data_IF_605378974775
#
_entry.id   IF_605378974775
#
_cell.length_a   1.000
_cell.length_b   1.000
_cell.length_c   1.000
_cell.angle_alpha   90.00
_cell.angle_beta   90.00
_cell.angle_gamma   90.00
#
_symmetry.space_group_name_H-M   'P 1'
#
loop_
_entity.id
_entity.type
_entity.pdbx_description
1 polymer ?
#
# COMPACT_ATOMS: atom_id res chain seq x y z
N UNK A 1 23.68 11.18 -23.17
CA UNK A 1 21.99 10.58 -23.84
C UNK A 1 22.07 9.50 -22.93
N UNK A 2 21.67 9.53 -21.85
CA UNK A 2 20.94 7.87 -20.72
C UNK A 2 19.78 8.41 -20.13
N UNK A 3 18.84 7.50 -20.53
CA UNK A 3 17.32 7.38 -20.45
C UNK A 3 16.87 7.11 -18.67
N UNK A 4 17.13 8.32 -18.00
CA UNK A 4 17.29 8.10 -16.72
C UNK A 4 15.67 8.72 -16.64
N UNK A 5 14.95 9.09 -16.97
CA UNK A 5 13.51 9.75 -17.19
C UNK A 5 12.53 8.94 -17.59
N UNK A 6 12.26 7.53 -17.69
CA UNK A 6 11.61 6.33 -18.55
C UNK A 6 11.00 5.64 -17.44
N UNK A 7 11.15 6.20 -15.84
CA UNK A 7 10.19 5.73 -14.94
C UNK A 7 8.36 6.29 -15.35
N UNK A 8 7.96 5.70 -16.14
CA UNK A 8 6.56 6.16 -15.86
C UNK A 8 6.34 5.92 -14.48
N UNK A 9 5.32 6.99 -14.62
CA UNK A 9 4.68 7.01 -13.37
C UNK A 9 3.51 6.45 -13.95
N UNK A 10 3.29 5.23 -13.18
CA UNK A 10 2.42 4.08 -13.16
C UNK A 10 1.27 4.82 -11.99
N UNK A 11 0.59 5.82 -12.50
CA UNK A 11 -0.44 6.30 -11.40
C UNK A 11 -1.42 4.58 -11.68
N UNK A 12 -0.64 3.89 -10.20
CA UNK A 12 -1.35 2.88 -9.59
C UNK A 12 -2.56 2.34 -8.92
N UNK A 13 -3.18 1.76 -8.30
CA UNK A 13 -4.15 1.87 -6.58
C UNK A 13 -3.27 0.73 -5.93
N UNK A 14 -2.90 1.49 -4.89
CA UNK A 14 -2.15 0.64 -3.29
C UNK A 14 -3.13 0.38 -2.38
N UNK A 15 -2.59 -0.40 -1.82
CA UNK A 15 -3.46 -1.37 -0.87
C UNK A 15 -2.14 -1.11 -0.03
N UNK A 16 -2.43 -0.26 0.96
CA UNK A 16 -1.61 -0.40 2.29
C UNK A 16 -2.31 -1.09 3.72
N UNK A 17 -1.26 -2.32 3.91
CA UNK A 17 -1.61 -3.18 5.04
C UNK A 17 -0.35 -2.59 6.67
N UNK A 18 -1.00 -2.05 7.30
CA UNK A 18 -0.55 -1.57 8.37
C UNK A 18 -1.63 -1.54 9.67
N UNK A 19 -1.10 -2.23 10.99
CA UNK A 19 -1.60 -2.09 11.98
C UNK A 19 -1.72 -0.67 13.00
N UNK A 20 -0.31 -0.20 12.65
CA UNK A 20 0.12 0.85 12.90
C UNK A 20 -0.30 2.56 12.62
N UNK A 21 -1.98 3.07 13.45
CA UNK A 21 -2.46 3.57 12.89
C UNK A 21 -1.84 5.27 12.16
N UNK A 22 -0.53 5.64 12.88
CA UNK A 22 0.00 6.67 12.31
C UNK A 22 0.71 6.75 11.33
N UNK A 23 1.62 5.54 10.73
CA UNK A 23 2.06 4.74 10.26
C UNK A 23 1.27 4.63 8.80
N UNK A 24 -0.07 4.55 8.82
CA UNK A 24 -0.66 3.87 7.94
C UNK A 24 -1.24 4.95 7.22
N UNK A 25 -1.60 6.02 8.41
CA UNK A 25 -2.38 7.61 8.00
C UNK A 25 -1.10 8.04 7.26
N UNK A 26 0.11 8.11 7.54
CA UNK A 26 1.09 8.76 6.78
C UNK A 26 1.35 8.45 5.32
N UNK A 27 1.24 6.75 5.02
CA UNK A 27 1.15 6.36 3.72
C UNK A 27 0.36 6.60 2.95
N UNK A 28 -1.16 7.11 3.70
CA UNK A 28 -2.56 7.17 3.24
C UNK A 28 -2.64 8.40 2.72
N UNK A 29 -1.48 9.33 3.15
CA UNK A 29 -1.37 11.09 2.81
C UNK A 29 -0.48 11.03 1.53
N UNK A 30 0.84 10.42 1.75
CA UNK A 30 2.13 10.62 0.85
C UNK A 30 1.83 9.85 -0.71
N UNK A 31 1.15 8.84 -0.80
CA UNK A 31 0.96 8.19 -2.20
C UNK A 31 -0.27 8.75 -2.78
N UNK A 32 -1.06 9.43 -2.43
CA UNK A 32 -2.22 10.52 -3.33
C UNK A 32 -1.08 12.03 -4.36
N UNK A 33 0.08 12.34 -3.26
CA UNK A 33 0.60 13.30 -3.59
C UNK A 33 1.48 12.82 -4.53
N UNK A 34 2.08 11.74 -5.26
CA UNK A 34 2.64 11.17 -5.93
C UNK A 34 1.43 10.39 -7.03
N UNK A 35 0.30 10.79 -7.25
CA UNK A 35 -0.58 9.97 -8.05
C UNK A 35 -0.69 8.80 -7.78
N UNK A 36 -1.02 8.19 -7.00
CA UNK A 36 -1.29 6.83 -6.70
C UNK A 36 -2.72 6.86 -5.69
N UNK A 37 -3.51 6.03 -6.50
CA UNK A 37 -4.65 6.15 -5.78
C UNK A 37 -4.38 4.95 -4.24
N UNK A 38 -4.93 4.88 -2.57
CA UNK A 38 -4.89 4.05 -2.14
C UNK A 38 -5.47 3.82 -1.24
N UNK A 39 -5.85 2.73 -0.42
CA UNK A 39 -6.36 2.15 0.08
C UNK A 39 -5.70 1.60 1.26
N UNK A 40 -6.31 1.70 2.70
CA UNK A 40 -5.69 1.86 3.96
C UNK A 40 -6.52 0.55 4.52
N UNK A 41 -6.01 -0.85 5.06
CA UNK A 41 -6.58 -1.90 5.41
C UNK A 41 -5.77 -2.29 7.19
N UNK A 42 -6.58 -1.42 8.07
CA UNK A 42 -5.97 -1.80 9.19
C UNK A 42 -6.21 -3.14 10.26
N UNK A 43 -5.08 -3.80 10.38
CA UNK A 43 -5.18 -4.75 11.79
C UNK A 43 -5.93 -6.10 10.48
N UNK A 44 -5.21 -6.42 9.47
CA UNK A 44 -5.22 -7.45 8.58
C UNK A 44 -4.68 -8.99 9.26
N UNK A 45 -5.64 -9.73 9.27
CA UNK A 45 -5.74 -11.22 8.94
C UNK A 45 -5.78 -11.58 7.73
N UNK A 46 -4.80 -12.46 7.58
CA UNK A 46 -4.73 -13.40 6.42
C UNK A 46 -6.06 -13.42 5.51
N UNK A 47 -7.30 -13.69 5.96
CA UNK A 47 -8.52 -13.44 5.48
C UNK A 47 -9.76 -12.56 5.18
N UNK A 48 -8.96 -10.91 5.96
CA UNK A 48 -9.39 -9.84 5.75
C UNK A 48 -8.57 -9.13 4.75
N UNK A 49 -7.02 -9.65 4.22
CA UNK A 49 -6.15 -9.47 3.35
C UNK A 49 -7.13 -10.00 1.93
N UNK A 50 -7.71 -11.32 2.10
CA UNK A 50 -8.56 -12.05 0.82
C UNK A 50 -9.20 -11.11 0.40
N UNK A 51 -10.49 -10.94 1.31
CA UNK A 51 -11.78 -10.37 1.13
C UNK A 51 -11.03 -8.91 0.38
N UNK A 52 -10.40 -8.14 0.78
CA UNK A 52 -9.79 -6.88 -0.07
C UNK A 52 -9.59 -6.91 -1.17
N UNK A 53 -8.74 -7.58 -1.18
CA UNK A 53 -7.87 -7.52 -2.65
C UNK A 53 -8.51 -7.68 -3.96
N UNK A 54 -9.82 -8.85 -3.82
CA UNK A 54 -10.53 -8.90 -4.86
C UNK A 54 -11.35 -7.42 -5.32
N UNK A 55 -12.07 -7.10 -4.26
CA UNK A 55 -13.13 -5.64 -4.72
C UNK A 55 -11.93 -4.75 -4.99
N UNK A 56 -11.07 -4.35 -4.49
CA UNK A 56 -10.11 -3.19 -4.58
C UNK A 56 -9.15 -3.64 -5.67
N UNK A 57 -8.78 -4.39 -6.34
CA UNK A 57 -7.96 -4.54 -7.41
C UNK A 57 -6.77 -4.10 -7.34
N UNK A 58 -6.17 -4.06 -6.28
CA UNK A 58 -4.52 -3.07 -6.23
C UNK A 58 -3.59 -3.49 -6.95
N UNK A 59 -2.70 -2.81 -7.82
CA UNK A 59 -1.55 -2.97 -8.43
C UNK A 59 -0.41 -3.07 -8.19
N UNK A 60 -0.43 -3.11 -6.35
CA UNK A 60 0.80 -3.08 -5.30
C UNK A 60 0.13 -2.96 -4.08
N UNK A 61 0.47 -4.32 -3.32
CA UNK A 61 0.20 -4.11 -2.00
C UNK A 61 1.42 -4.05 -0.87
N UNK A 62 1.58 -2.95 -0.13
CA UNK A 62 2.66 -2.66 1.00
C UNK A 62 1.85 -3.27 1.85
N UNK A 63 2.92 -4.10 2.30
CA UNK A 63 2.48 -5.12 3.60
C UNK A 63 3.83 -4.69 4.81
N UNK A 64 3.66 -4.05 5.64
CA UNK A 64 4.20 -3.98 7.13
C UNK A 64 4.83 -5.13 7.48
N UNK A 65 6.28 -5.07 7.77
CA UNK A 65 6.81 -5.95 8.51
C UNK A 65 6.84 -6.42 9.88
N UNK A 66 6.58 -5.46 10.59
CA UNK A 66 6.42 -5.69 11.97
C UNK A 66 5.28 -6.23 12.40
N UNK A 67 4.10 -7.30 11.41
CA UNK A 67 3.24 -8.11 12.14
C UNK A 67 3.98 -9.84 12.26
N UNK A 68 5.43 -9.96 12.04
CA UNK A 68 6.68 -10.48 11.99
C UNK A 68 7.39 -10.40 13.14
N UNK A 69 7.28 -11.07 14.31
CA UNK A 69 7.83 -11.45 15.49
C UNK A 69 8.10 -10.95 16.30
N UNK A 70 7.53 -10.44 17.08
CA UNK A 70 8.12 -10.10 19.14
C UNK A 70 7.66 -11.21 19.97
N UNK A 71 8.08 -12.51 19.53
CA UNK A 71 7.75 -13.61 20.36
C UNK A 71 9.08 -13.61 21.19
#
# INVERSE_FOLDING_TARGET
MTDEQSVRQRTGSELIVEDDSAMGMIALQLLPDEGYAASLLSAASSDTLRAAVGPLEPDCILLDSGAGDRT
#
